data_IF_874364654272
#
_entry.id   IF_874364654272
#
_cell.length_a   1.000
_cell.length_b   1.000
_cell.length_c   1.000
_cell.angle_alpha   90.00
_cell.angle_beta   90.00
_cell.angle_gamma   90.00
#
_symmetry.space_group_name_H-M   'P 1'
#
loop_
_entity.id
_entity.type
_entity.pdbx_description
1 polymer ?
#
# COMPACT_ATOMS: atom_id res chain seq x y z
N UNK A 1 -45.02 7.40 -33.64
CA UNK A 1 -45.80 7.53 -33.58
C UNK A 1 -45.54 8.93 -33.47
N UNK A 2 -45.75 9.94 -34.19
CA UNK A 2 -45.71 11.41 -33.54
C UNK A 2 -47.32 11.99 -34.55
N UNK A 3 -47.65 13.12 -34.26
CA UNK A 3 -48.75 13.45 -34.17
C UNK A 3 -49.20 13.39 -35.92
N UNK A 4 -48.26 13.45 -36.92
CA UNK A 4 -47.86 13.43 -38.51
C UNK A 4 -48.56 12.08 -38.95
N UNK A 5 -48.71 11.15 -38.38
CA UNK A 5 -48.62 9.85 -38.27
C UNK A 5 -50.54 9.46 -38.86
N UNK A 6 -51.26 10.62 -37.98
CA UNK A 6 -52.37 11.18 -37.88
C UNK A 6 -52.78 12.03 -39.46
N UNK A 7 -52.32 12.62 -39.94
CA UNK A 7 -52.46 13.59 -40.02
C UNK A 7 -52.19 13.87 -41.68
N UNK A 8 -52.42 13.62 -42.80
CA UNK A 8 -51.61 14.01 -44.18
C UNK A 8 -51.09 15.34 -44.29
N UNK A 9 -51.79 16.56 -43.95
CA UNK A 9 -51.12 17.64 -43.51
C UNK A 9 -52.24 18.29 -42.40
N UNK A 10 -51.57 19.16 -41.90
CA UNK A 10 -52.20 19.80 -40.84
C UNK A 10 -51.90 21.23 -40.88
N UNK A 11 -52.97 21.95 -40.81
CA UNK A 11 -52.84 23.71 -41.37
C UNK A 11 -53.92 24.57 -40.24
N UNK A 12 -53.43 25.64 -40.00
CA UNK A 12 -54.65 25.97 -39.02
C UNK A 12 -54.02 27.49 -39.19
N UNK A 13 -54.88 28.65 -38.91
CA UNK A 13 -55.10 29.83 -38.64
C UNK A 13 -54.47 30.22 -37.42
N UNK A 14 -53.64 31.50 -37.33
CA UNK A 14 -53.00 31.86 -36.27
C UNK A 14 -52.38 33.62 -36.10
N UNK A 15 -52.00 34.42 -34.87
CA UNK A 15 -51.86 35.09 -35.19
C UNK A 15 -50.04 35.35 -34.78
N UNK A 16 -49.33 36.48 -36.02
CA UNK A 16 -48.03 36.12 -35.11
C UNK A 16 -47.34 37.39 -35.29
N UNK A 17 -46.81 37.94 -34.67
CA UNK A 17 -45.62 39.26 -33.87
C UNK A 17 -44.30 38.69 -34.62
N UNK A 18 -43.87 39.63 -35.57
CA UNK A 18 -42.30 39.40 -36.00
C UNK A 18 -41.32 40.33 -35.06
N UNK A 19 -41.95 40.77 -34.10
CA UNK A 19 -40.76 41.66 -33.04
C UNK A 19 -41.78 42.58 -31.98
N UNK A 20 -41.14 42.65 -31.05
CA UNK A 20 -42.31 43.30 -29.67
C UNK A 20 -43.04 44.58 -30.21
N UNK A 21 -42.33 45.28 -31.48
CA UNK A 21 -43.09 46.79 -31.72
C UNK A 21 -43.90 46.55 -33.09
N UNK A 22 -43.60 45.54 -33.28
CA UNK A 22 -44.90 44.94 -34.48
C UNK A 22 -46.24 44.57 -34.43
N UNK A 23 -47.34 44.92 -34.91
CA UNK A 23 -48.47 44.21 -35.12
C UNK A 23 -48.52 43.40 -35.03
N UNK A 24 -49.43 42.36 -34.67
CA UNK A 24 -50.03 40.78 -34.56
C UNK A 24 -50.64 40.93 -36.31
N UNK A 25 -50.63 39.86 -37.01
CA UNK A 25 -50.74 39.65 -38.40
C UNK A 25 -51.42 38.53 -38.45
N UNK A 26 -52.76 38.17 -38.85
CA UNK A 26 -53.12 36.87 -39.25
C UNK A 26 -52.10 36.22 -40.27
N UNK A 27 -51.76 34.59 -39.90
CA UNK A 27 -51.07 34.19 -40.79
C UNK A 27 -51.77 32.69 -40.62
N UNK A 28 -51.10 31.92 -42.07
CA UNK A 28 -51.46 30.45 -41.67
C UNK A 28 -50.44 29.43 -41.30
N UNK A 29 -50.88 28.56 -40.27
CA UNK A 29 -49.43 27.62 -40.03
C UNK A 29 -49.65 26.54 -40.52
N UNK A 30 -48.42 26.02 -40.80
CA UNK A 30 -48.08 24.27 -41.04
C UNK A 30 -47.51 23.62 -40.68
N UNK A 31 -47.84 22.52 -39.88
CA UNK A 31 -47.02 21.48 -39.29
C UNK A 31 -46.25 20.60 -40.22
N UNK A 32 -44.88 20.45 -40.21
CA UNK A 32 -44.42 19.73 -40.54
C UNK A 32 -43.88 18.76 -40.04
N UNK A 33 -42.44 17.75 -39.75
CA UNK A 33 -42.06 16.56 -39.17
C UNK A 33 -41.31 17.07 -37.99
N UNK A 34 -40.73 18.19 -38.21
CA UNK A 34 -39.98 18.85 -37.24
C UNK A 34 -40.12 20.36 -37.73
N UNK A 35 -40.73 20.78 -38.10
CA UNK A 35 -40.73 22.26 -38.57
C UNK A 35 -42.02 22.87 -37.91
N UNK A 36 -42.69 24.20 -37.69
CA UNK A 36 -43.68 25.04 -38.10
C UNK A 36 -43.73 26.08 -38.87
N UNK A 37 -43.79 26.19 -39.89
CA UNK A 37 -43.94 27.37 -40.96
C UNK A 37 -45.03 28.22 -41.02
N UNK A 38 -44.37 29.15 -40.92
CA UNK A 38 -45.40 30.61 -40.75
C UNK A 38 -45.40 30.88 -42.16
N UNK A 39 -46.85 31.30 -42.49
CA UNK A 39 -46.68 31.85 -43.72
C UNK A 39 -47.96 33.07 -43.97
N UNK A 40 -47.91 33.62 -45.07
CA UNK A 40 -48.71 35.07 -45.13
C UNK A 40 -50.35 34.20 -45.98
N UNK A 41 -50.96 35.10 -46.09
CA UNK A 41 -52.20 34.97 -46.97
C UNK A 41 -52.31 34.46 -47.96
N UNK A 42 -51.53 34.72 -48.84
CA UNK A 42 -50.84 34.54 -49.97
C UNK A 42 -50.20 33.08 -50.18
N UNK A 43 -49.74 32.12 -48.82
CA UNK A 43 -49.06 31.19 -48.86
C UNK A 43 -47.37 31.33 -48.65
N UNK A 44 -46.97 32.57 -48.83
CA UNK A 44 -45.74 33.05 -48.96
C UNK A 44 -45.45 33.12 -47.18
N UNK A 45 -43.96 32.00 -47.23
CA UNK A 45 -43.67 31.41 -46.25
C UNK A 45 -42.62 32.80 -45.62
N UNK A 46 -43.04 33.41 -44.19
CA UNK A 46 -42.66 34.25 -43.71
C UNK A 46 -41.45 34.12 -42.48
N UNK A 47 -42.11 32.92 -41.76
CA UNK A 47 -40.89 31.92 -41.34
C UNK A 47 -41.20 30.56 -40.86
N UNK A 48 -39.68 30.37 -40.69
CA UNK A 48 -40.09 28.72 -40.17
C UNK A 48 -39.36 28.35 -38.83
N UNK A 49 -39.85 27.95 -37.64
CA UNK A 49 -39.85 27.83 -36.15
C UNK A 49 -39.83 26.17 -36.24
N UNK A 50 -38.43 25.68 -35.27
CA UNK A 50 -37.84 24.36 -34.89
C UNK A 50 -39.24 24.18 -33.81
N UNK A 51 -39.86 22.80 -33.94
CA UNK A 51 -40.93 23.01 -32.97
C UNK A 51 -40.14 21.98 -31.30
N UNK A 52 -39.34 21.32 -31.61
CA UNK A 52 -38.50 21.06 -30.42
C UNK A 52 -38.16 22.29 -29.38
N UNK A 53 -37.81 23.48 -29.98
CA UNK A 53 -37.48 24.58 -29.95
C UNK A 53 -38.45 25.54 -29.31
N UNK A 54 -39.69 25.07 -29.37
CA UNK A 54 -41.17 26.00 -29.07
C UNK A 54 -40.99 25.97 -27.65
N UNK A 55 -41.54 27.14 -26.75
CA UNK A 55 -41.60 27.46 -25.45
C UNK A 55 -42.97 27.79 -25.24
N UNK A 56 -43.86 26.93 -24.88
CA UNK A 56 -44.95 27.68 -24.45
C UNK A 56 -45.23 28.78 -23.24
N UNK A 57 -45.74 30.62 -23.79
CA UNK A 57 -45.84 30.97 -22.77
C UNK A 57 -46.47 30.95 -21.60
N UNK A 58 -47.28 30.64 -22.01
CA UNK A 58 -48.88 30.81 -20.79
C UNK A 58 -49.87 29.05 -21.52
N UNK A 59 -49.26 28.75 -20.25
CA UNK A 59 -49.37 26.65 -20.23
C UNK A 59 -51.00 26.83 -19.89
N UNK A 60 -51.60 25.97 -20.53
CA UNK A 60 -52.88 25.86 -19.65
C UNK A 60 -53.91 26.60 -20.35
N UNK A 61 -53.69 27.90 -20.73
CA UNK A 61 -54.84 29.05 -21.63
C UNK A 61 -54.90 28.70 -23.28
N UNK A 62 -55.95 29.10 -23.35
CA UNK A 62 -56.02 28.93 -25.28
C UNK A 62 -56.90 30.31 -25.44
N UNK A 63 -56.22 31.17 -26.24
CA UNK A 63 -55.23 31.14 -27.36
C UNK A 63 -54.17 30.56 -26.83
N UNK A 64 -52.84 29.78 -27.42
CA UNK A 64 -52.22 29.09 -26.81
C UNK A 64 -50.85 30.02 -27.38
N UNK A 65 -49.92 30.95 -26.52
CA UNK A 65 -48.79 31.43 -26.94
C UNK A 65 -47.67 30.56 -27.05
N UNK A 66 -46.70 30.51 -28.59
CA UNK A 66 -45.63 30.17 -28.36
C UNK A 66 -44.55 31.12 -29.23
N UNK A 67 -43.68 30.91 -28.33
CA UNK A 67 -41.93 31.94 -28.83
C UNK A 67 -40.94 30.70 -29.47
N UNK A 68 -40.57 30.58 -30.31
CA UNK A 68 -39.55 30.18 -30.70
C UNK A 68 -38.11 30.45 -29.68
N UNK A 69 -37.66 31.49 -28.95
CA UNK A 69 -36.89 31.50 -27.96
C UNK A 69 -37.11 32.04 -26.13
N UNK A 70 -36.15 32.06 -25.25
CA UNK A 70 -37.02 32.44 -23.95
C UNK A 70 -37.53 34.00 -23.91
N UNK A 71 -36.59 34.77 -24.89
CA UNK A 71 -36.97 36.14 -24.73
C UNK A 71 -38.29 36.43 -25.29
N UNK A 72 -39.10 35.83 -25.80
CA UNK A 72 -39.83 35.78 -26.91
C UNK A 72 -40.08 36.93 -27.82
N UNK A 73 -38.98 36.97 -28.66
CA UNK A 73 -38.42 37.74 -30.07
C UNK A 73 -39.63 37.74 -30.83
N UNK A 74 -40.56 36.71 -30.99
CA UNK A 74 -41.58 36.37 -32.22
C UNK A 74 -42.91 35.85 -31.22
N UNK A 75 -43.96 36.14 -31.70
CA UNK A 75 -44.99 35.34 -30.73
C UNK A 75 -45.99 34.62 -31.58
N UNK A 76 -46.79 33.61 -31.45
CA UNK A 76 -47.46 32.73 -32.18
C UNK A 76 -48.44 32.58 -31.46
N UNK A 77 -49.75 33.08 -31.36
CA UNK A 77 -50.88 32.68 -30.87
C UNK A 77 -51.73 31.39 -31.72
N UNK A 78 -52.45 30.22 -31.14
CA UNK A 78 -53.16 29.47 -31.86
C UNK A 78 -54.41 29.25 -30.95
N UNK A 79 -55.20 29.12 -31.76
CA UNK A 79 -56.55 29.13 -31.28
C UNK A 79 -56.90 27.26 -31.54
N UNK A 80 -56.98 26.71 -32.36
CA UNK A 80 -57.01 25.44 -33.04
C UNK A 80 -56.50 24.45 -31.81
N UNK A 81 -57.24 23.83 -31.00
CA UNK A 81 -56.89 22.46 -30.00
C UNK A 81 -56.24 21.69 -30.69
N UNK A 82 -56.67 21.20 -32.13
CA UNK A 82 -55.81 20.35 -32.92
C UNK A 82 -54.44 20.45 -32.98
N UNK A 83 -54.36 21.29 -33.43
CA UNK A 83 -52.71 22.28 -33.68
C UNK A 83 -52.16 22.07 -32.10
N UNK A 84 -52.04 22.85 -31.37
CA UNK A 84 -51.91 22.41 -29.88
C UNK A 84 -51.60 21.51 -29.62
N UNK A 85 -52.44 20.45 -29.80
CA UNK A 85 -52.09 19.58 -29.20
C UNK A 85 -51.23 18.37 -29.85
N UNK A 86 -51.05 18.51 -31.31
CA UNK A 86 -50.13 18.07 -32.50
C UNK A 86 -48.33 18.88 -31.73
N UNK A 87 -47.99 20.04 -32.01
CA UNK A 87 -47.03 20.91 -31.29
C UNK A 87 -46.65 19.87 -29.77
N UNK A 88 -47.37 19.79 -28.85
CA UNK A 88 -47.54 19.52 -27.56
C UNK A 88 -46.78 18.01 -28.00
N UNK A 89 -47.58 17.19 -28.27
CA UNK A 89 -47.26 15.61 -28.64
C UNK A 89 -45.79 15.31 -28.81
N UNK A 90 -45.60 16.32 -29.88
CA UNK A 90 -43.98 16.22 -30.57
C UNK A 90 -43.22 16.94 -29.52
N UNK A 91 -43.45 18.07 -29.36
CA UNK A 91 -42.33 18.27 -27.68
C UNK A 91 -42.09 17.53 -26.34
N UNK A 92 -43.12 16.41 -25.97
CA UNK A 92 -43.21 15.57 -25.02
C UNK A 92 -42.61 14.36 -25.75
N UNK A 93 -42.57 14.41 -26.89
CA UNK A 93 -41.99 13.08 -27.48
C UNK A 93 -40.54 13.33 -27.75
N UNK A 94 -40.18 14.69 -28.29
CA UNK A 94 -38.27 15.19 -28.40
C UNK A 94 -38.36 15.18 -26.73
N UNK A 95 -38.45 16.24 -25.63
CA UNK A 95 -38.40 15.93 -24.48
C UNK A 95 -38.03 14.58 -23.85
N UNK A 96 -38.28 13.58 -23.97
CA UNK A 96 -38.38 12.13 -23.69
C UNK A 96 -36.70 11.51 -24.24
N UNK A 97 -36.48 11.90 -25.19
CA UNK A 97 -35.56 11.46 -26.17
C UNK A 97 -33.82 11.98 -25.68
N UNK A 98 -34.29 12.93 -24.52
CA UNK A 98 -32.76 14.12 -23.89
C UNK A 98 -32.51 12.64 -23.53
N UNK A 99 -30.83 12.78 -23.57
CA UNK A 99 -30.02 12.03 -22.68
C UNK A 99 -29.76 13.03 -21.85
N UNK A 100 -30.31 11.63 -20.27
CA UNK A 100 -30.23 12.02 -19.07
C UNK A 100 -28.58 11.85 -18.51
N UNK A 101 -27.55 12.54 -17.91
CA UNK A 101 -26.18 12.04 -17.78
C UNK A 101 -26.58 11.22 -15.92
N UNK A 102 -26.07 9.81 -16.30
CA UNK A 102 -26.53 9.15 -15.59
C UNK A 102 -25.72 8.98 -13.94
N UNK A 103 -26.18 8.94 -13.00
CA UNK A 103 -25.32 8.43 -12.12
C UNK A 103 -24.08 7.31 -11.88
N UNK A 104 -24.17 6.98 -12.86
CA UNK A 104 -23.20 5.36 -13.36
C UNK A 104 -21.73 5.94 -13.58
N UNK A 105 -21.62 7.51 -13.68
CA UNK A 105 -20.45 7.77 -13.90
C UNK A 105 -19.44 7.96 -12.79
N UNK A 106 -20.75 8.72 -11.71
CA UNK A 106 -20.42 8.98 -10.16
C UNK A 106 -19.82 7.73 -9.66
N UNK A 107 -20.61 6.74 -9.72
CA UNK A 107 -20.44 5.43 -9.08
C UNK A 107 -19.05 4.69 -9.56
N UNK A 108 -18.88 4.94 -10.78
CA UNK A 108 -17.51 4.54 -11.40
C UNK A 108 -16.38 5.43 -10.86
N UNK A 109 -16.12 6.58 -11.01
CA UNK A 109 -15.24 7.49 -10.81
C UNK A 109 -15.08 7.38 -8.41
N UNK A 110 -16.33 6.79 -7.81
CA UNK A 110 -15.83 6.61 -6.89
C UNK A 110 -15.21 5.37 -6.77
N UNK A 111 -15.73 4.18 -7.11
CA UNK A 111 -14.82 2.87 -7.29
C UNK A 111 -13.56 3.16 -7.79
N UNK A 112 -13.53 3.37 -9.04
CA UNK A 112 -11.85 3.83 -9.08
C UNK A 112 -10.95 4.41 -7.68
N UNK A 113 -11.40 5.36 -7.29
CA UNK A 113 -10.67 6.49 -6.15
C UNK A 113 -10.57 5.17 -4.68
N UNK A 114 -11.61 4.51 -4.89
CA UNK A 114 -11.46 3.23 -3.42
C UNK A 114 -10.45 2.56 -3.85
N UNK A 115 -10.85 2.09 -5.05
CA UNK A 115 -9.49 1.03 -5.43
C UNK A 115 -7.96 1.18 -5.45
N UNK A 116 -8.31 2.62 -6.12
CA UNK A 116 -6.45 3.43 -5.75
C UNK A 116 -5.95 3.52 -4.55
N UNK A 117 -6.89 4.07 -3.31
CA UNK A 117 -6.54 3.77 -2.14
C UNK A 117 -6.04 2.57 -1.48
N UNK A 118 -7.43 1.78 -1.70
CA UNK A 118 -7.01 -0.01 -1.45
C UNK A 118 -5.34 -0.21 -2.08
N UNK A 119 -5.37 -0.14 -3.15
CA UNK A 119 -3.92 -0.63 -3.95
C UNK A 119 -2.81 0.30 -3.18
N UNK A 120 -3.06 1.69 -2.61
CA UNK A 120 -1.47 2.50 -1.92
C UNK A 120 -1.49 2.18 -0.78
N UNK A 121 -2.58 1.83 0.02
CA UNK A 121 -3.06 1.00 1.65
C UNK A 121 -2.00 -0.38 1.42
N UNK A 122 -2.74 -1.32 0.29
CA UNK A 122 -2.53 -2.13 0.36
C UNK A 122 -0.93 -2.92 0.08
N UNK A 123 -0.86 -2.11 -0.87
CA UNK A 123 0.41 -2.57 -1.95
C UNK A 123 2.02 -1.83 -1.52
N UNK A 124 1.41 -0.81 -1.63
CA UNK A 124 3.01 0.54 -1.79
C UNK A 124 3.71 -0.24 -0.17
N UNK A 125 3.44 -0.27 1.03
CA UNK A 125 3.92 -0.71 2.00
C UNK A 125 5.16 -1.36 1.86
N UNK A 126 4.53 -2.27 1.56
CA UNK A 126 5.79 -3.71 0.78
C UNK A 126 6.13 -3.41 -0.16
N UNK A 127 6.22 -2.69 -1.11
CA UNK A 127 7.15 -2.64 -2.04
C UNK A 127 7.74 -1.41 -1.82
N UNK A 128 7.66 -0.36 -1.05
CA UNK A 128 8.81 0.11 -0.39
C UNK A 128 9.72 -0.38 0.23
N UNK A 129 9.56 -0.82 1.15
CA UNK A 129 10.50 -1.68 1.93
C UNK A 129 10.92 -2.56 1.58
N UNK A 130 10.55 -3.57 0.41
CA UNK A 130 11.60 -4.02 -0.75
C UNK A 130 12.62 -3.00 -1.62
N UNK A 131 11.82 -2.24 -2.11
CA UNK A 131 13.04 -1.68 -2.57
C UNK A 131 13.78 -0.52 -2.20
N UNK A 132 13.66 -0.35 -0.88
CA UNK A 132 14.44 0.23 -0.07
C UNK A 132 15.56 -0.61 0.60
N UNK A 133 14.83 -2.12 0.87
CA UNK A 133 16.39 -2.90 1.57
C UNK A 133 17.14 -3.17 0.13
N UNK A 134 16.77 -3.28 -1.01
CA UNK A 134 17.45 -3.82 -2.32
C UNK A 134 18.78 -2.76 -2.18
N UNK A 135 18.51 -1.12 -2.20
CA UNK A 135 19.18 -0.61 -2.54
C UNK A 135 19.98 0.17 -1.45
N UNK A 136 19.53 -0.09 -0.25
CA UNK A 136 20.37 -0.09 0.82
C UNK A 136 22.15 -0.55 0.72
N UNK A 137 23.03 0.02 0.83
CA UNK A 137 24.36 -0.80 0.52
C UNK A 137 24.53 -1.49 1.68
N UNK A 138 25.58 -2.37 1.67
CA UNK A 138 26.20 -2.83 2.77
C UNK A 138 26.95 -1.93 3.93
N UNK A 139 27.24 -1.16 3.52
CA UNK A 139 28.12 -0.50 4.31
C UNK A 139 27.45 0.66 5.17
N UNK A 140 26.30 0.66 4.48
CA UNK A 140 25.33 1.68 5.42
C UNK A 140 24.47 0.68 6.19
N UNK A 141 24.38 -0.95 6.24
CA UNK A 141 23.90 -1.87 6.78
C UNK A 141 24.49 -1.52 8.22
N UNK A 142 26.17 -1.61 8.06
CA UNK A 142 26.88 -2.11 8.63
C UNK A 142 27.06 -0.88 9.60
N UNK A 143 26.92 0.58 9.12
CA UNK A 143 26.82 1.64 9.91
C UNK A 143 25.37 1.84 11.53
N UNK A 144 24.55 1.49 10.47
CA UNK A 144 22.96 1.30 11.52
C UNK A 144 23.59 0.61 12.53
N UNK A 145 23.91 -1.12 11.96
CA UNK A 145 23.75 -1.69 12.70
C UNK A 145 25.19 -1.57 14.12
N UNK A 146 26.57 -0.89 13.78
CA UNK A 146 27.24 -0.36 15.32
C UNK A 146 26.19 0.44 15.56
N UNK A 147 25.47 1.82 15.42
CA UNK A 147 24.95 2.72 16.30
C UNK A 147 23.78 1.82 17.08
N UNK A 148 22.94 1.19 16.42
CA UNK A 148 22.21 0.00 17.51
C UNK A 148 22.75 -0.64 18.20
N UNK A 149 24.00 -1.00 18.10
CA UNK A 149 25.30 -1.62 19.05
C UNK A 149 25.68 -0.64 20.22
N UNK A 150 25.71 0.59 20.17
CA UNK A 150 26.04 1.66 20.95
C UNK A 150 24.41 1.77 21.69
N UNK A 151 23.58 1.99 20.98
CA UNK A 151 22.39 2.17 21.89
C UNK A 151 21.70 0.60 22.93
N UNK A 152 22.27 -0.38 22.70
CA UNK A 152 22.28 -2.00 23.04
C UNK A 152 23.12 -2.10 24.26
N UNK A 153 24.51 -1.92 23.99
CA UNK A 153 25.42 -1.37 25.38
C UNK A 153 25.44 -0.45 26.34
N UNK A 154 24.61 0.60 26.40
CA UNK A 154 23.63 1.28 27.26
C UNK A 154 22.56 0.44 28.22
N UNK A 155 22.09 -0.72 27.95
CA UNK A 155 21.43 -1.42 28.64
C UNK A 155 21.93 -3.00 28.50
N UNK A 156 23.09 -3.58 27.89
CA UNK A 156 23.55 -4.59 28.20
C UNK A 156 24.85 -4.93 28.81
N UNK A 157 25.05 -3.61 28.92
CA UNK A 157 26.74 -3.39 29.55
C UNK A 157 27.69 -2.87 28.39
N UNK A 158 29.07 -2.75 28.33
CA UNK A 158 29.82 -2.30 27.71
C UNK A 158 29.92 -3.76 26.41
N UNK A 159 30.60 -3.62 25.44
CA UNK A 159 31.26 -5.00 24.37
C UNK A 159 32.59 -5.52 25.26
N UNK A 160 32.78 -6.41 26.27
CA UNK A 160 33.67 -7.24 26.19
C UNK A 160 34.88 -7.15 25.43
N UNK A 161 35.96 -6.64 25.50
CA UNK A 161 36.87 -6.48 24.55
C UNK A 161 38.75 -7.53 25.09
N UNK A 162 39.00 -8.33 24.20
CA UNK A 162 40.04 -8.91 24.45
C UNK A 162 40.70 -9.25 23.49
N UNK A 163 41.93 -9.01 22.72
CA UNK A 163 42.94 -9.73 21.75
C UNK A 163 42.60 -10.97 20.95
N UNK A 164 42.82 -11.75 22.22
CA UNK A 164 43.19 -12.97 22.31
C UNK A 164 41.18 -13.61 21.95
N UNK A 165 40.31 -13.48 22.55
CA UNK A 165 38.61 -13.61 22.46
C UNK A 165 38.51 -13.06 21.41
N UNK A 166 38.41 -11.51 20.76
CA UNK A 166 38.16 -11.29 19.44
C UNK A 166 38.63 -11.99 18.30
N UNK A 167 39.87 -12.60 18.55
CA UNK A 167 40.65 -13.29 17.45
C UNK A 167 39.66 -14.74 17.40
N UNK A 168 39.64 -15.16 18.45
CA UNK A 168 38.88 -16.51 18.61
C UNK A 168 37.08 -16.61 18.07
N UNK A 169 36.54 -15.20 18.20
CA UNK A 169 34.81 -15.02 18.07
C UNK A 169 35.42 -15.03 16.58
N UNK A 170 36.07 -14.19 15.85
CA UNK A 170 36.46 -14.41 13.88
C UNK A 170 36.77 -15.50 13.84
N UNK A 171 37.39 -16.57 14.57
CA UNK A 171 37.38 -17.94 14.19
C UNK A 171 36.09 -18.80 14.33
N UNK A 172 35.57 -18.47 15.28
CA UNK A 172 34.05 -19.13 15.32
C UNK A 172 33.33 -18.71 14.56
N UNK A 173 33.20 -17.37 14.37
CA UNK A 173 32.50 -17.03 12.86
C UNK A 173 32.72 -17.60 11.51
N UNK A 174 34.25 -17.76 11.33
CA UNK A 174 34.82 -18.48 9.89
C UNK A 174 34.14 -19.94 10.21
N UNK A 175 34.03 -20.41 11.11
CA UNK A 175 33.93 -21.73 11.27
C UNK A 175 31.76 -22.15 11.05
N UNK A 176 31.40 -20.95 11.25
CA UNK A 176 29.52 -20.93 11.25
C UNK A 176 29.41 -20.59 10.03
N UNK A 177 29.97 -19.05 9.33
CA UNK A 177 29.94 -19.10 8.19
C UNK A 177 30.52 -19.26 7.08
N UNK A 178 31.64 -19.57 7.14
CA UNK A 178 32.44 -19.64 6.22
C UNK A 178 33.67 -19.21 5.83
N UNK A 179 34.92 -18.80 5.34
CA UNK A 179 36.33 -18.49 5.40
C UNK A 179 36.19 -16.65 5.04
N UNK A 180 35.02 -16.69 4.09
CA UNK A 180 34.64 -15.19 3.51
C UNK A 180 33.96 -14.43 4.63
N UNK A 181 32.84 -14.94 5.27
CA UNK A 181 32.15 -14.02 5.93
C UNK A 181 33.04 -12.57 6.48
N UNK A 182 31.97 -11.96 6.66
CA UNK A 182 32.40 -10.53 7.54
C UNK A 182 31.36 -10.64 8.64
N UNK A 183 30.67 -11.38 8.93
CA UNK A 183 30.03 -11.73 10.55
C UNK A 183 30.60 -11.20 11.37
N UNK A 184 30.25 -10.51 12.58
CA UNK A 184 31.22 -10.13 13.61
C UNK A 184 30.30 -10.44 15.15
N UNK A 185 31.27 -11.31 15.18
CA UNK A 185 30.43 -11.87 16.81
C UNK A 185 31.02 -10.72 18.03
N UNK A 186 30.05 -10.01 18.56
CA UNK A 186 30.29 -9.33 19.51
C UNK A 186 29.23 -9.77 20.88
N UNK A 187 30.59 -10.21 21.54
CA UNK A 187 29.92 -9.99 23.42
C UNK A 187 29.76 -9.08 24.66
N UNK A 188 28.58 -9.01 25.27
CA UNK A 188 28.49 -7.91 26.26
C UNK A 188 27.99 -8.97 27.31
N UNK A 189 28.16 -7.77 28.46
CA UNK A 189 27.52 -8.66 29.86
C UNK A 189 26.64 -9.15 30.07
N UNK A 190 25.72 -8.81 29.94
CA UNK A 190 24.16 -9.40 30.11
C UNK A 190 23.35 -8.87 28.82
N UNK A 191 22.69 -10.14 27.90
CA UNK A 191 21.46 -10.27 27.22
C UNK A 191 20.77 -11.17 27.54
N UNK A 192 19.42 -10.92 27.78
CA UNK A 192 18.73 -11.77 27.98
C UNK A 192 18.14 -12.83 27.25
N UNK A 193 18.25 -12.57 26.10
CA UNK A 193 18.11 -13.47 24.49
C UNK A 193 18.93 -14.65 24.48
N UNK A 194 20.27 -14.27 25.28
CA UNK A 194 21.03 -15.25 24.50
C UNK A 194 22.02 -14.57 23.34
N UNK A 195 21.41 -14.57 22.29
CA UNK A 195 22.11 -14.17 21.29
C UNK A 195 21.09 -13.05 20.43
N UNK A 196 21.41 -12.28 19.63
CA UNK A 196 20.70 -10.68 19.03
C UNK A 196 21.56 -10.60 17.71
N UNK A 197 20.59 -11.00 16.57
CA UNK A 197 21.45 -10.24 14.86
C UNK A 197 21.04 -9.46 14.79
N UNK A 198 21.98 -8.03 14.79
CA UNK A 198 21.38 -6.60 14.03
C UNK A 198 21.98 -6.64 12.72
N UNK A 199 21.65 -5.04 12.15
CA UNK A 199 22.09 -5.33 10.72
C UNK A 199 23.66 -4.96 10.31
N UNK A 200 23.64 -5.75 9.52
CA UNK A 200 25.31 -5.17 9.00
C UNK A 200 26.07 -6.67 9.09
N UNK A 201 25.79 -7.41 9.47
CA UNK A 201 26.45 -8.69 9.72
C UNK A 201 26.51 -8.71 11.09
N UNK A 202 26.26 -8.07 12.22
CA UNK A 202 26.75 -8.25 13.32
C UNK A 202 25.80 -9.15 14.18
N UNK A 203 26.00 -9.96 15.09
CA UNK A 203 25.48 -10.73 15.85
C UNK A 203 25.92 -10.43 17.71
N UNK A 204 25.42 -10.12 18.39
CA UNK A 204 25.23 -9.74 19.57
C UNK A 204 25.03 -11.04 20.77
N UNK A 205 26.32 -11.67 21.37
CA UNK A 205 26.10 -12.97 22.27
C UNK A 205 26.15 -12.41 23.80
N UNK A 206 25.55 -13.08 24.57
CA UNK A 206 25.44 -12.68 26.04
C UNK A 206 26.47 -13.60 26.56
N UNK A 207 27.33 -12.87 27.14
CA UNK A 207 28.39 -13.34 28.01
C UNK A 207 28.24 -14.68 28.70
N UNK A 208 27.16 -14.78 29.76
CA UNK A 208 26.66 -16.07 29.77
C UNK A 208 26.23 -17.22 29.28
N UNK A 209 25.83 -17.19 28.14
CA UNK A 209 25.98 -18.21 27.23
C UNK A 209 27.79 -18.74 27.33
N UNK A 210 28.60 -18.09 26.96
CA UNK A 210 29.89 -18.81 27.12
C UNK A 210 30.51 -19.51 28.90
N UNK A 211 29.43 -19.08 29.50
CA UNK A 211 29.77 -19.78 30.60
C UNK A 211 28.87 -21.04 31.24
N UNK A 212 27.92 -21.04 30.54
CA UNK A 212 26.80 -22.21 30.55
C UNK A 212 26.78 -23.71 30.40
N UNK A 213 28.25 -23.79 29.73
CA UNK A 213 28.85 -24.59 29.16
C UNK A 213 30.13 -25.27 28.92
N UNK A 214 31.01 -25.99 28.97
CA UNK A 214 32.45 -26.32 28.28
C UNK A 214 32.24 -26.56 26.83
N UNK A 215 31.26 -26.74 26.40
CA UNK A 215 30.92 -26.77 25.13
C UNK A 215 30.58 -25.75 23.67
N UNK A 216 31.67 -25.27 22.97
CA UNK A 216 31.31 -24.38 22.15
C UNK A 216 30.38 -24.53 20.97
N UNK A 217 29.62 -25.90 20.66
CA UNK A 217 28.22 -26.04 20.44
C UNK A 217 26.95 -25.12 21.06
N UNK A 218 27.37 -24.83 22.36
CA UNK A 218 25.83 -24.00 22.81
C UNK A 218 26.16 -22.47 22.23
N UNK A 219 27.28 -21.76 22.37
CA UNK A 219 27.27 -20.61 22.05
C UNK A 219 27.19 -20.62 19.94
N UNK A 220 27.52 -21.40 19.42
CA UNK A 220 27.05 -21.57 18.13
C UNK A 220 26.00 -21.73 17.38
N UNK A 221 25.28 -22.58 18.62
CA UNK A 221 23.70 -22.76 18.40
C UNK A 221 23.03 -21.63 19.02
N UNK A 222 23.45 -20.73 19.54
CA UNK A 222 22.42 -19.09 20.20
C UNK A 222 22.90 -18.66 18.67
N UNK A 223 24.22 -18.35 18.58
CA UNK A 223 24.76 -17.14 17.44
C UNK A 223 23.42 -17.88 15.92
N UNK A 224 23.83 -19.32 15.80
CA UNK A 224 22.92 -19.83 14.60
C UNK A 224 21.33 -19.24 14.57
N UNK A 225 20.74 -19.86 15.99
CA UNK A 225 19.92 -19.61 16.16
C UNK A 225 18.90 -18.01 16.07
N UNK A 226 19.80 -16.91 16.65
CA UNK A 226 19.61 -15.42 16.45
C UNK A 226 19.56 -14.87 14.94
N UNK A 227 20.55 -16.01 14.35
CA UNK A 227 20.27 -15.44 12.82
C UNK A 227 18.68 -15.90 11.93
N UNK A 228 19.02 -17.71 12.40
CA UNK A 228 17.68 -18.08 12.10
C UNK A 228 16.60 -17.19 12.59
N UNK A 229 16.26 -16.92 13.25
CA UNK A 229 15.26 -15.87 13.47
C UNK A 229 15.01 -14.78 12.51
N UNK A 230 16.04 -14.03 11.85
CA UNK A 230 15.87 -12.95 11.03
C UNK A 230 16.01 -13.29 9.55
N UNK A 231 16.44 -14.66 9.18
CA UNK A 231 16.43 -14.57 7.98
C UNK A 231 14.90 -14.75 6.88
N UNK A 232 14.24 -14.88 7.68
CA UNK A 232 12.34 -15.00 6.19
C UNK A 232 12.59 -12.84 6.02
N UNK A 233 13.09 -11.97 7.27
CA UNK A 233 12.74 -10.94 7.49
C UNK A 233 14.68 -9.87 7.77
N UNK A 234 14.63 -9.91 7.11
CA UNK A 234 15.88 -8.98 7.42
C UNK A 234 15.91 -7.99 8.53
N UNK A 235 17.04 -8.00 9.42
CA UNK A 235 17.01 -6.99 10.51
C UNK A 235 16.45 -5.36 10.39
N UNK A 236 17.24 -5.25 8.98
CA UNK A 236 16.38 -3.71 9.01
C UNK A 236 15.14 -3.88 8.32
N UNK A 237 14.81 -4.86 7.32
CA UNK A 237 13.49 -5.03 7.18
C UNK A 237 12.40 -4.84 8.50
N UNK A 238 12.60 -5.91 9.29
CA UNK A 238 12.02 -5.90 10.99
C UNK A 238 11.95 -4.33 11.36
N UNK A 239 12.76 -3.81 11.51
CA UNK A 239 13.15 -2.37 11.98
C UNK A 239 12.16 -1.17 11.28
N UNK A 240 12.31 -1.76 9.62
CA UNK A 240 11.19 -0.91 8.88
C UNK A 240 9.94 -0.94 9.02
N UNK A 241 9.14 -1.99 9.38
CA UNK A 241 8.14 -2.85 9.13
C UNK A 241 7.33 -2.25 10.59
N UNK A 242 8.11 -2.42 11.51
CA UNK A 242 7.56 -1.48 13.13
C UNK A 242 7.23 -0.46 12.63
N UNK A 243 8.51 0.64 12.16
CA UNK A 243 8.36 1.88 12.30
C UNK A 243 7.92 2.45 10.91
N UNK A 244 7.62 1.88 10.41
CA UNK A 244 6.47 2.04 8.98
C UNK A 244 6.86 3.00 7.97
N UNK A 245 6.03 3.73 7.06
CA UNK A 245 6.61 3.99 6.01
C UNK A 245 7.25 5.34 5.83
N UNK A 246 6.97 6.12 7.38
CA UNK A 246 7.84 7.47 7.42
C UNK A 246 9.46 7.42 7.38
N UNK A 247 9.78 6.13 7.92
CA UNK A 247 11.57 5.63 8.28
C UNK A 247 11.82 4.86 7.18
N UNK A 248 10.96 4.46 5.98
CA UNK A 248 11.50 3.75 5.37
C UNK A 248 11.80 4.77 4.03
N UNK A 249 10.95 5.62 3.85
CA UNK A 249 10.94 7.14 2.74
C UNK A 249 12.09 7.62 3.24
N UNK A 250 12.05 7.90 4.34
CA UNK A 250 13.43 8.99 5.40
C UNK A 250 14.95 8.31 5.09
N UNK A 251 15.02 6.86 5.20
CA UNK A 251 15.65 5.53 4.97
C UNK A 251 16.39 6.06 3.66
N UNK A 252 15.32 5.86 2.64
CA UNK A 252 15.17 6.09 1.15
C UNK A 252 15.77 7.19 0.49
N UNK A 253 15.68 8.41 0.90
CA UNK A 253 15.90 9.43 0.43
C UNK A 253 16.98 10.40 1.25
N UNK A 254 17.36 10.09 2.67
CA UNK A 254 18.32 11.36 3.24
C UNK A 254 19.70 9.49 3.61
N UNK A 255 19.12 8.02 3.43
CA UNK A 255 20.35 7.56 4.15
C UNK A 255 20.40 7.44 5.32
N UNK A 256 19.71 7.55 6.08
CA UNK A 256 19.44 7.81 7.63
C UNK A 256 17.81 7.45 8.25
N UNK A 257 18.46 6.76 9.37
CA UNK A 257 16.83 6.40 10.45
C UNK A 257 17.33 7.15 11.48
N UNK A 258 16.24 8.15 12.15
CA UNK A 258 16.13 8.72 13.46
C UNK A 258 16.80 8.29 14.63
N UNK A 259 18.18 8.50 15.03
CA UNK A 259 18.51 8.33 16.35
C UNK A 259 17.75 8.04 17.76
N UNK A 260 16.46 8.36 17.44
CA UNK A 260 14.98 7.99 18.32
C UNK A 260 14.34 6.81 17.96
N UNK A 261 14.58 6.43 16.99
CA UNK A 261 13.94 4.71 16.70
C UNK A 261 14.77 4.43 16.91
N UNK A 262 16.16 4.34 16.16
CA UNK A 262 17.16 3.18 16.71
C UNK A 262 17.07 2.90 18.25
N UNK A 263 17.04 3.62 19.25
CA UNK A 263 17.30 3.58 20.31
C UNK A 263 15.79 3.01 20.94
N UNK A 264 14.57 3.52 20.50
CA UNK A 264 13.53 2.56 20.57
C UNK A 264 13.32 1.62 20.65
N UNK A 265 13.36 1.02 19.04
CA UNK A 265 13.96 -0.62 18.98
C UNK A 265 14.67 -1.38 19.30
N UNK A 266 15.79 -0.78 19.68
CA UNK A 266 16.99 -1.61 20.30
C UNK A 266 16.82 -1.74 22.01
N UNK A 267 15.89 -1.03 22.55
CA UNK A 267 15.53 -1.10 24.03
C UNK A 267 14.56 -2.26 24.02
N UNK A 268 13.43 -2.25 23.09
CA UNK A 268 12.23 -3.14 22.87
C UNK A 268 12.76 -4.68 22.23
N UNK A 269 14.34 -4.59 21.57
CA UNK A 269 14.92 -5.45 21.59
C UNK A 269 15.31 -6.55 22.67
N UNK A 270 16.22 -5.35 23.29
CA UNK A 270 17.33 -6.03 24.64
C UNK A 270 15.77 -6.72 25.72
N UNK A 271 14.26 -5.89 25.80
CA UNK A 271 14.17 -6.57 26.66
C UNK A 271 12.53 -7.58 26.07
N UNK A 272 13.03 -7.63 25.01
CA UNK A 272 12.16 -8.96 24.45
C UNK A 272 12.67 -10.00 25.07
N UNK A 273 11.60 -11.08 25.68
CA UNK A 273 12.26 -12.56 25.39
C UNK A 273 12.91 -13.17 24.78
N UNK A 274 12.98 -14.36 24.61
CA UNK A 274 13.97 -15.19 23.47
C UNK A 274 13.39 -15.71 22.54
N UNK A 275 13.59 -15.17 20.63
CA UNK A 275 12.72 -14.86 19.39
C UNK A 275 12.97 -16.84 19.39
N UNK A 276 12.07 -16.89 19.05
CA UNK A 276 12.39 -19.00 19.12
C UNK A 276 12.37 -18.56 17.72
N UNK A 277 13.20 -19.11 16.52
CA UNK A 277 13.31 -19.36 15.33
C UNK A 277 12.26 -19.81 14.61
N UNK A 278 11.68 -20.50 13.17
CA UNK A 278 11.55 -21.77 12.94
C UNK A 278 12.22 -22.80 12.94
N UNK A 279 11.63 -23.84 13.81
CA UNK A 279 11.94 -24.76 13.70
C UNK A 279 12.67 -25.93 12.53
N UNK A 280 11.57 -25.41 11.34
CA UNK A 280 12.82 -26.55 10.09
C UNK A 280 14.09 -25.46 9.74
N UNK A 281 13.82 -24.24 10.05
CA UNK A 281 14.92 -23.37 9.18
C UNK A 281 15.51 -23.67 10.48
N UNK A 282 16.01 -23.25 11.71
CA UNK A 282 16.84 -23.61 12.72
C UNK A 282 17.47 -24.84 12.69
N UNK A 283 17.13 -26.11 12.53
CA UNK A 283 17.27 -27.10 12.47
C UNK A 283 18.13 -27.56 10.84
N UNK A 284 17.67 -26.35 9.92
CA UNK A 284 18.29 -26.52 8.54
C UNK A 284 20.40 -26.00 8.78
N UNK A 285 20.12 -24.71 9.35
CA UNK A 285 21.04 -23.64 9.97
C UNK A 285 22.02 -24.88 10.93
N UNK A 286 21.48 -25.05 11.66
CA UNK A 286 22.53 -26.22 12.39
C UNK A 286 23.01 -27.38 11.59
N UNK A 287 22.10 -27.79 11.22
CA UNK A 287 22.69 -29.14 9.83
C UNK A 287 23.77 -28.94 9.24
N UNK A 288 23.34 -27.86 8.09
CA UNK A 288 24.26 -27.24 7.15
C UNK A 288 26.03 -26.57 7.94
N UNK A 289 25.96 -25.65 9.19
CA UNK A 289 26.87 -25.53 9.99
C UNK A 289 27.34 -27.03 10.81
N UNK A 290 27.12 -28.17 10.50
CA UNK A 290 27.73 -29.06 11.12
C UNK A 290 27.79 -28.98 12.70
N UNK A 291 26.82 -28.18 13.18
CA UNK A 291 26.67 -27.91 14.66
C UNK A 291 25.23 -28.87 15.62
N UNK A 292 25.24 -29.55 16.10
CA UNK A 292 24.10 -30.77 16.97
C UNK A 292 23.77 -29.81 17.41
N UNK A 293 22.14 -30.23 17.62
CA UNK A 293 21.32 -30.08 18.33
C UNK A 293 20.76 -30.03 19.74
N UNK A 294 21.74 -30.89 20.26
CA UNK A 294 21.15 -31.35 21.52
C UNK A 294 21.98 -30.53 22.82
N UNK A 295 23.05 -29.92 22.44
CA UNK A 295 23.56 -28.80 23.28
C UNK A 295 23.01 -27.33 23.61
N UNK A 296 22.44 -27.14 22.12
CA UNK A 296 21.25 -25.53 22.04
C UNK A 296 20.09 -26.26 22.87
N UNK A 297 19.53 -26.94 22.62
CA UNK A 297 18.50 -27.41 23.21
C UNK A 297 18.12 -27.74 24.45
N UNK A 298 19.36 -27.96 25.00
CA UNK A 298 19.63 -28.55 26.39
C UNK A 298 19.82 -27.02 27.49
N UNK A 299 20.62 -26.04 27.03
CA UNK A 299 20.83 -24.91 27.19
C UNK A 299 19.58 -23.74 27.27
N UNK A 300 18.90 -23.90 25.93
CA UNK A 300 17.38 -23.00 25.93
C UNK A 300 16.61 -23.79 27.16
N UNK A 301 16.29 -24.92 27.22
CA UNK A 301 15.41 -25.65 28.25
C UNK A 301 15.61 -24.70 29.52
N UNK A 302 16.99 -25.29 29.73
CA UNK A 302 17.73 -24.81 31.21
C UNK A 302 17.50 -22.94 31.53
N UNK A 303 17.03 -22.38 30.66
CA UNK A 303 17.30 -20.83 30.34
C UNK A 303 15.60 -20.33 30.56
N UNK A 304 14.79 -21.60 29.56
CA UNK A 304 13.36 -20.92 29.11
C UNK A 304 12.45 -21.40 30.05
N UNK A 305 12.47 -23.01 30.38
CA UNK A 305 11.29 -24.02 30.86
C UNK A 305 11.09 -24.68 29.65
N UNK A 306 11.49 -23.97 28.43
CA UNK A 306 10.33 -24.73 27.17
C UNK A 306 11.60 -25.03 26.37
N UNK A 307 12.19 -26.40 26.16
CA UNK A 307 12.52 -26.78 24.73
C UNK A 307 11.89 -26.74 22.99
N UNK A 308 12.52 -26.23 22.53
CA UNK A 308 11.78 -26.23 21.05
C UNK A 308 11.92 -27.31 20.42
N UNK A 309 10.45 -27.59 19.91
CA UNK A 309 10.56 -29.46 18.82
C UNK A 309 11.43 -28.95 17.79
N UNK A 310 12.72 -28.96 17.86
CA UNK A 310 13.28 -29.03 15.94
C UNK A 310 12.98 -30.49 15.32
N UNK A 311 12.74 -31.61 16.26
CA UNK A 311 12.52 -33.07 15.47
C UNK A 311 13.94 -33.62 15.85
N UNK A 312 13.82 -34.60 14.78
CA UNK A 312 15.14 -35.05 14.61
C UNK A 312 16.76 -34.79 14.43
N UNK A 313 17.66 -35.22 15.29
CA UNK A 313 18.88 -34.62 15.11
C UNK A 313 19.92 -35.10 13.92
N UNK A 314 20.12 -34.74 12.79
CA UNK A 314 20.80 -35.71 11.44
C UNK A 314 22.30 -35.78 11.76
N UNK A 315 22.41 -35.64 12.94
CA UNK A 315 24.15 -35.20 13.56
C UNK A 315 24.55 -36.28 14.50
N UNK A 316 23.43 -36.81 15.57
CA UNK A 316 23.36 -36.95 16.66
C UNK A 316 23.97 -38.73 16.53
N UNK A 317 24.76 -38.80 15.46
CA UNK A 317 25.70 -40.05 15.15
C UNK A 317 26.69 -40.22 14.22
N UNK A 318 27.19 -38.91 13.96
CA UNK A 318 28.05 -38.35 13.05
C UNK A 318 29.42 -37.82 13.96
N UNK A 319 30.44 -37.99 13.26
CA UNK A 319 31.42 -37.29 13.87
C UNK A 319 31.32 -36.19 13.58
N UNK A 320 31.44 -35.00 14.04
CA UNK A 320 31.40 -33.54 14.04
C UNK A 320 32.84 -32.85 13.60
N UNK A 321 33.02 -32.07 12.66
CA UNK A 321 34.17 -31.11 12.72
C UNK A 321 34.40 -30.33 13.55
N UNK A 322 35.77 -30.26 14.05
CA UNK A 322 35.97 -29.26 15.28
C UNK A 322 35.35 -27.59 15.41
N UNK A 323 34.65 -27.64 16.25
CA UNK A 323 34.21 -25.84 16.10
C UNK A 323 34.78 -25.36 16.42
N UNK A 324 35.81 -25.33 17.57
CA UNK A 324 36.53 -23.92 17.76
C UNK A 324 37.61 -25.36 19.19
N UNK A 325 39.12 -24.68 18.80
CA UNK A 325 39.98 -24.97 19.84
C UNK A 325 39.39 -24.47 20.99
N UNK A 326 40.47 -25.52 22.39
CA UNK A 326 40.19 -25.47 23.31
C UNK A 326 40.82 -24.02 24.21
N UNK A 327 41.80 -23.96 23.71
CA UNK A 327 42.60 -22.12 23.63
C UNK A 327 41.87 -20.91 22.89
N UNK A 328 40.96 -21.24 21.98
CA UNK A 328 40.10 -19.89 21.74
C UNK A 328 38.70 -20.20 22.48
N UNK A 329 38.42 -21.42 22.83
CA UNK A 329 37.12 -21.10 23.66
C UNK A 329 37.19 -20.79 25.26
N UNK A 330 38.26 -21.20 26.21
CA UNK A 330 38.93 -20.78 27.35
C UNK A 330 38.78 -19.31 26.83
N UNK A 331 39.68 -18.90 25.54
CA UNK A 331 39.88 -17.00 25.68
C UNK A 331 38.58 -16.79 25.84
N UNK A 332 37.38 -17.31 24.67
CA UNK A 332 36.42 -16.69 25.16
C UNK A 332 35.48 -16.42 26.28
N UNK A 333 35.69 -17.68 26.75
CA UNK A 333 35.02 -17.51 28.27
C UNK A 333 35.39 -17.09 29.56
N UNK A 334 36.47 -16.28 29.01
CA UNK A 334 37.22 -14.98 29.97
C UNK A 334 37.10 -13.85 29.17
N UNK A 335 36.55 -13.53 28.40
CA UNK A 335 36.48 -12.17 27.39
C UNK A 335 36.21 -11.09 28.14
N UNK A 336 35.18 -10.74 29.72
CA UNK A 336 34.73 -10.47 30.03
C UNK A 336 34.82 -10.06 31.49
N UNK A 337 36.66 -10.68 31.90
CA UNK A 337 37.13 -11.43 33.08
C UNK A 337 38.86 -10.52 33.10
N UNK A 338 38.60 -9.51 32.43
CA UNK A 338 39.80 -8.62 32.33
C UNK A 338 39.43 -7.49 33.09
#
# INVERSE_FOLDING_TARGET
>A
MTALDRYVRLESEALWRAAADEQRRDVSISFGDATLVIADATGRPLAHWSLPALIRQNPDEVPAIYAPDEDASEILEIADTTMIEAIEEVRKALAKARPKPGKLRHWLTAGLIILSLALAIFWLPGALTRQTLAVVPTSKRSEIGVEMLGYLQIQTGAACKAPRADAAARRLAQRLFGPMTVTQIIVVPDLRQGALALPGDLIVLDYEVLQLSDDPAVAAGFILASHAALADVDPLESLLRQEGLGTTFRLLTTGEIPSEILQSNVAALAQNDVTTPDPGRLRRVLADAEIPQGPYLTTIDARTGTMPDLGTDPLAERSIPLILQDSDWVSLQNICNI
#
